data_IF_730897811343
#
_entry.id   IF_730897811343
#
_cell.length_a   1.000
_cell.length_b   1.000
_cell.length_c   1.000
_cell.angle_alpha   90.00
_cell.angle_beta   90.00
_cell.angle_gamma   90.00
#
_symmetry.space_group_name_H-M   'P 1'
#
loop_
_entity.id
_entity.type
_entity.pdbx_description
1 polymer ?
#
# COMPACT_ATOMS: atom_id res chain seq x y z
N UNK A 1 -16.88 2.13 20.26
CA UNK A 1 -16.94 1.98 18.57
C UNK A 1 -16.70 1.06 17.64
N UNK A 2 -17.66 -0.03 17.67
CA UNK A 2 -17.39 -1.25 16.57
C UNK A 2 -16.27 -0.51 15.35
N UNK A 3 -15.63 -1.48 15.40
CA UNK A 3 -14.46 -1.44 14.39
C UNK A 3 -15.16 -1.87 13.10
N UNK A 4 -15.37 -0.97 11.94
CA UNK A 4 -15.92 -1.38 10.94
C UNK A 4 -14.56 -1.76 9.53
N UNK A 5 -14.92 -3.43 9.37
CA UNK A 5 -14.24 -4.10 8.27
C UNK A 5 -13.89 -3.08 6.85
N UNK A 6 -12.98 -3.13 6.66
CA UNK A 6 -12.14 -2.52 5.30
C UNK A 6 -11.97 -3.02 4.30
N UNK A 7 -11.45 -4.69 4.52
CA UNK A 7 -10.88 -5.82 3.70
C UNK A 7 -11.53 -6.79 3.99
N UNK A 8 -12.19 -7.75 3.23
CA UNK A 8 -12.59 -9.04 3.44
C UNK A 8 -12.16 -9.70 2.70
N UNK A 9 -11.23 -10.72 2.91
CA UNK A 9 -11.11 -12.04 1.94
C UNK A 9 -11.30 -13.27 2.28
N UNK A 10 -12.05 -14.09 0.88
CA UNK A 10 -13.20 -15.06 1.38
C UNK A 10 -12.34 -16.28 0.59
N UNK A 11 -12.15 -17.15 0.71
CA UNK A 11 -11.25 -18.30 0.18
C UNK A 11 -10.46 -18.20 -0.94
N UNK A 12 -9.73 -17.32 -0.86
CA UNK A 12 -8.60 -16.26 -1.58
C UNK A 12 -8.04 -17.53 -2.12
N UNK A 13 -7.79 -18.07 -3.26
CA UNK A 13 -7.09 -19.13 -3.70
C UNK A 13 -6.35 -18.73 -5.57
N UNK A 14 -5.14 -19.05 -5.48
CA UNK A 14 -4.23 -18.75 -6.65
C UNK A 14 -3.66 -19.88 -7.01
N UNK A 15 -4.22 -20.81 -8.12
CA UNK A 15 -3.74 -21.75 -8.57
C UNK A 15 -2.78 -21.60 -10.52
N UNK A 16 -1.68 -22.30 -10.01
CA UNK A 16 -0.83 -21.67 -11.46
C UNK A 16 -0.36 -23.33 -11.93
N UNK A 17 -0.59 -23.58 -12.94
CA UNK A 17 -0.48 -25.05 -13.64
C UNK A 17 -0.51 -26.30 -12.77
N UNK A 18 -1.96 -26.04 -11.88
CA UNK A 18 -2.13 -27.12 -11.09
C UNK A 18 -1.71 -26.65 -9.73
N UNK A 19 -1.11 -26.22 -9.62
CA UNK A 19 -0.32 -26.25 -7.86
C UNK A 19 -0.89 -24.89 -7.08
N UNK A 20 -1.50 -24.96 -6.05
CA UNK A 20 -1.70 -23.82 -4.97
C UNK A 20 -0.60 -23.06 -4.98
N UNK A 21 -0.42 -21.60 -5.14
CA UNK A 21 0.28 -20.56 -4.96
C UNK A 21 0.01 -19.93 -3.81
N UNK A 22 -1.80 -19.64 -3.68
CA UNK A 22 -2.13 -19.07 -2.69
C UNK A 22 -3.29 -20.17 -2.21
N UNK A 23 -3.69 -20.49 -0.99
CA UNK A 23 -4.74 -21.59 -0.46
C UNK A 23 -5.41 -21.57 0.28
N UNK A 24 -6.96 -20.83 -0.01
CA UNK A 24 -7.94 -20.76 0.94
C UNK A 24 -8.38 -20.01 1.81
N UNK A 25 -6.93 -18.65 1.51
CA UNK A 25 -6.62 -17.31 2.31
C UNK A 25 -8.14 -16.77 3.11
N UNK A 26 -8.48 -16.44 4.54
CA UNK A 26 -9.66 -16.55 4.95
C UNK A 26 -9.03 -15.34 6.13
N UNK A 27 -9.67 -13.63 5.68
CA UNK A 27 -9.09 -12.92 7.03
C UNK A 27 -9.78 -11.65 7.17
N UNK A 28 -9.66 -10.42 7.71
CA UNK A 28 -10.66 -9.42 7.91
C UNK A 28 -10.03 -8.47 8.48
N UNK A 29 -10.05 -7.00 7.90
CA UNK A 29 -8.79 -6.24 8.35
C UNK A 29 -10.17 -4.71 8.83
N UNK A 30 -10.00 -4.01 9.84
CA UNK A 30 -11.16 -3.26 9.88
C UNK A 30 -10.03 -1.89 10.03
N UNK A 31 -10.92 -0.88 9.64
CA UNK A 31 -10.37 0.73 9.97
C UNK A 31 -9.45 1.04 11.09
N UNK A 32 -7.76 1.58 10.66
CA UNK A 32 -7.24 1.63 11.39
C UNK A 32 -5.88 1.04 11.73
N UNK A 33 -6.41 -0.11 10.77
CA UNK A 33 -5.43 -1.61 11.38
C UNK A 33 -4.11 -1.18 10.92
N UNK A 34 -3.16 -1.97 10.98
CA UNK A 34 -1.82 -2.20 10.51
C UNK A 34 -1.58 -4.01 10.14
N UNK A 35 -1.64 -4.22 9.59
CA UNK A 35 -1.50 -5.54 8.96
C UNK A 35 -0.38 -5.74 8.12
N UNK A 36 0.57 -7.22 8.85
CA UNK A 36 1.88 -7.36 8.00
C UNK A 36 1.50 -8.75 7.33
N UNK A 37 1.89 -9.03 6.11
CA UNK A 37 1.93 -10.70 5.50
C UNK A 37 3.68 -10.76 6.52
N UNK A 38 3.17 -12.16 6.74
CA UNK A 38 4.87 -12.90 7.04
C UNK A 38 5.45 -13.77 6.77
N UNK A 39 5.84 -14.71 6.42
CA UNK A 39 6.16 -15.89 5.96
C UNK A 39 7.59 -15.69 4.45
N UNK A 40 8.45 -16.42 4.21
CA UNK A 40 9.53 -16.72 3.75
C UNK A 40 9.32 -16.33 2.24
N UNK A 41 10.25 -15.94 1.60
CA UNK A 41 10.27 -15.40 0.13
C UNK A 41 9.53 -16.72 -1.04
N UNK A 42 8.61 -16.51 -1.04
CA UNK A 42 7.90 -17.40 -2.36
C UNK A 42 6.76 -17.83 -1.79
N UNK A 43 6.26 -17.42 -0.28
CA UNK A 43 4.81 -17.88 0.72
C UNK A 43 3.50 -17.41 0.05
N UNK A 44 3.57 -16.55 -1.03
CA UNK A 44 2.63 -16.10 -2.03
C UNK A 44 2.07 -14.53 -1.32
N UNK A 45 2.70 -13.65 -0.42
CA UNK A 45 2.56 -12.50 -0.22
C UNK A 45 2.37 -11.45 -1.13
N UNK A 46 3.23 -11.65 -2.01
CA UNK A 46 3.24 -10.51 -3.10
C UNK A 46 2.27 -11.03 -4.14
N UNK A 47 1.61 -12.70 -4.36
CA UNK A 47 0.65 -12.64 -5.16
C UNK A 47 -0.62 -12.73 -4.55
N UNK A 48 -1.01 -12.47 -2.70
CA UNK A 48 -2.20 -12.31 -2.41
C UNK A 48 -2.67 -10.79 -2.92
N UNK A 49 -1.36 -10.13 -2.44
CA UNK A 49 -1.39 -8.40 -2.74
C UNK A 49 -1.64 -8.30 -3.98
N UNK A 50 -1.39 -8.87 -5.09
CA UNK A 50 -1.45 -8.58 -6.30
C UNK A 50 -2.98 -8.72 -7.09
N UNK A 51 -3.36 -10.21 -6.36
CA UNK A 51 -4.69 -10.62 -6.23
C UNK A 51 -5.92 -9.58 -5.51
N UNK A 52 -5.52 -8.67 -4.27
CA UNK A 52 -6.40 -7.95 -3.99
C UNK A 52 -6.43 -6.68 -4.74
N UNK A 53 -5.34 -6.35 -5.57
CA UNK A 53 -5.37 -4.98 -6.44
C UNK A 53 -5.46 -5.18 -7.87
N UNK A 54 -6.51 -6.54 -7.83
CA UNK A 54 -6.55 -7.29 -9.44
C UNK A 54 -5.69 -7.07 -10.49
N UNK A 55 -4.41 -6.85 -9.81
CA UNK A 55 -3.12 -7.38 -10.76
C UNK A 55 -3.05 -8.55 -11.12
N UNK A 56 -3.29 -9.43 -10.40
CA UNK A 56 -3.30 -10.70 -10.90
C UNK A 56 -4.62 -11.41 -10.59
N UNK A 57 -4.96 -12.41 -11.02
CA UNK A 57 -6.36 -13.36 -11.87
C UNK A 57 -6.15 -14.01 -10.39
N UNK A 58 -8.37 -14.08 -10.02
CA UNK A 58 -8.26 -14.95 -8.43
C UNK A 58 -8.71 -16.28 -9.18
N UNK A 59 -8.29 -17.41 -8.73
CA UNK A 59 -9.00 -18.94 -9.22
C UNK A 59 -10.26 -19.19 -8.50
N UNK A 60 -10.17 -18.64 -7.32
CA UNK A 60 -11.42 -19.00 -6.20
C UNK A 60 -11.32 -17.88 -5.13
N UNK A 61 -13.06 -17.93 -4.58
CA UNK A 61 -12.75 -17.21 -3.65
C UNK A 61 -13.17 -15.30 -4.01
N UNK A 62 -13.27 -14.39 -3.24
CA UNK A 62 -13.29 -13.44 -3.62
C UNK A 62 -12.44 -12.33 -2.39
N UNK A 63 -12.14 -11.29 -2.81
CA UNK A 63 -11.69 -9.43 -2.04
C UNK A 63 -12.45 -8.28 -1.59
N UNK A 64 -13.32 -8.55 -0.88
CA UNK A 64 -14.27 -6.94 -0.69
C UNK A 64 -13.43 -6.09 -0.33
N UNK A 65 -13.90 -4.98 -0.48
CA UNK A 65 -12.70 -3.55 -0.21
C UNK A 65 -13.63 -2.52 -0.32
N UNK A 66 -13.70 -1.79 1.07
CA UNK A 66 -14.68 -0.57 1.16
C UNK A 66 -16.24 -1.74 1.04
N UNK A 67 -16.65 -2.48 1.46
CA UNK A 67 -18.03 -2.89 0.68
C UNK A 67 -17.87 -3.37 -0.72
N UNK A 68 -16.86 -3.26 -1.66
CA UNK A 68 -16.74 -3.53 -2.74
C UNK A 68 -16.18 -4.48 -3.57
N UNK A 69 -16.91 -5.89 -3.72
CA UNK A 69 -16.02 -7.04 -4.46
C UNK A 69 -15.16 -6.44 -6.00
N UNK A 70 -14.23 -7.20 -5.56
CA UNK A 70 -12.83 -7.04 -6.57
C UNK A 70 -13.13 -7.86 -7.51
N UNK A 71 -14.25 -9.02 -7.91
CA UNK A 71 -14.25 -9.55 -9.44
C UNK A 71 -15.82 -9.08 -9.87
N UNK A 72 -17.17 -8.17 -8.79
CA UNK A 72 -17.66 -7.99 -9.67
C UNK A 72 -17.94 -6.44 -9.16
N UNK A 73 -17.13 -4.99 -8.68
CA UNK A 73 -17.28 -3.88 -8.23
C UNK A 73 -16.04 -3.50 -8.72
N UNK A 74 -14.34 -3.61 -9.42
CA UNK A 74 -13.04 -3.77 -9.40
C UNK A 74 -12.86 -2.28 -9.40
N UNK A 75 -13.63 -1.12 -9.87
CA UNK A 75 -13.37 -0.03 -10.29
C UNK A 75 -13.84 1.07 -9.03
N UNK A 76 -14.72 0.50 -8.32
CA UNK A 76 -15.27 1.06 -7.09
C UNK A 76 -14.61 0.10 -6.00
N UNK A 77 -13.93 -0.84 -5.55
CA UNK A 77 -12.69 -1.35 -4.88
C UNK A 77 -11.61 -0.89 -5.09
N UNK A 78 -11.33 -0.82 -6.55
CA UNK A 78 -9.55 -0.03 -6.25
C UNK A 78 -9.63 1.56 -5.94
N UNK A 79 -10.79 2.09 -6.58
CA UNK A 79 -10.65 3.87 -5.82
C UNK A 79 -10.59 3.63 -4.54
N UNK A 80 -10.74 3.40 -3.61
CA UNK A 80 -10.40 3.23 -2.14
C UNK A 80 -8.83 2.58 -1.89
N UNK A 81 -8.04 2.26 -3.09
CA UNK A 81 -6.71 1.82 -2.69
C UNK A 81 -5.81 2.50 -3.11
N UNK A 82 -4.67 2.98 -1.94
CA UNK A 82 -3.55 3.38 -2.51
C UNK A 82 -2.30 2.33 -2.54
N UNK A 83 -1.20 1.88 -3.63
CA UNK A 83 -0.42 0.92 -3.05
C UNK A 83 0.75 1.22 -3.80
N UNK A 84 1.64 0.93 -3.09
CA UNK A 84 3.36 0.42 -3.85
C UNK A 84 3.63 -1.07 -3.92
N UNK A 85 2.98 -1.52 -5.01
CA UNK A 85 3.78 -2.98 -5.01
C UNK A 85 4.88 -2.79 -6.21
N UNK A 86 6.24 -3.44 -5.55
CA UNK A 86 7.33 -3.56 -5.61
C UNK A 86 8.00 -2.09 -5.69
N UNK A 87 8.99 -1.81 -6.22
CA UNK A 87 9.52 -0.51 -6.08
C UNK A 87 8.82 0.82 -6.86
N UNK A 88 8.64 1.81 -6.35
CA UNK A 88 8.16 2.87 -7.19
C UNK A 88 9.12 3.42 -7.98
N UNK A 89 8.64 3.67 -9.29
CA UNK A 89 9.33 4.00 -10.66
C UNK A 89 8.85 5.30 -10.33
N UNK A 90 9.78 5.91 -9.86
CA UNK A 90 10.11 7.48 -9.60
C UNK A 90 10.59 8.20 -10.92
N UNK A 91 10.86 8.50 -11.70
CA UNK A 91 11.29 9.74 -13.00
C UNK A 91 12.54 10.88 -12.04
N UNK A 92 13.57 10.09 -11.84
CA UNK A 92 14.91 10.41 -11.10
C UNK A 92 15.54 12.02 -11.70
N UNK A 93 15.19 12.45 -12.75
CA UNK A 93 15.47 13.32 -13.29
C UNK A 93 14.85 14.73 -13.11
N UNK A 94 13.12 14.75 -12.93
CA UNK A 94 12.40 15.17 -12.35
C UNK A 94 12.63 15.76 -11.08
N UNK A 95 11.55 16.83 -10.22
CA UNK A 95 12.09 17.23 -8.65
C UNK A 95 11.08 16.08 -7.86
N UNK A 96 10.75 15.77 -7.15
CA UNK A 96 9.66 14.82 -6.23
C UNK A 96 8.17 15.62 -6.37
N UNK A 97 8.17 17.34 -6.61
CA UNK A 97 6.89 17.81 -6.85
C UNK A 97 6.49 17.21 -8.39
N UNK A 98 6.93 17.54 -9.58
CA UNK A 98 6.97 17.38 -10.37
C UNK A 98 6.31 15.74 -10.90
N UNK A 99 7.19 14.71 -9.98
CA UNK A 99 6.84 13.05 -9.40
C UNK A 99 4.95 13.15 -9.29
N UNK A 100 5.01 13.98 -8.47
CA UNK A 100 3.51 13.92 -7.70
C UNK A 100 2.33 14.40 -8.55
N UNK A 101 2.96 15.53 -9.16
CA UNK A 101 1.93 16.07 -10.17
C UNK A 101 2.13 15.27 -11.85
N UNK A 102 2.94 15.00 -11.80
CA UNK A 102 3.06 14.08 -13.23
C UNK A 102 1.60 12.41 -12.83
N UNK A 103 2.00 12.10 -12.01
CA UNK A 103 1.06 10.70 -11.50
C UNK A 103 -0.57 11.64 -11.40
N UNK A 104 -0.80 12.83 -10.52
CA UNK A 104 -1.52 13.40 -10.56
C UNK A 104 -2.31 13.74 -11.59
N UNK A 105 -2.05 13.98 -12.63
CA UNK A 105 -2.56 14.21 -14.42
C UNK A 105 -2.67 13.36 -14.62
N UNK A 106 -2.05 12.02 -14.73
CA UNK A 106 -2.48 10.30 -15.19
C UNK A 106 -3.71 9.92 -14.39
N UNK A 107 -3.67 10.10 -13.56
CA UNK A 107 -5.22 9.99 -12.68
C UNK A 107 -6.31 10.47 -13.29
N UNK A 108 -6.19 11.54 -14.00
CA UNK A 108 -7.09 12.42 -14.31
C UNK A 108 -7.62 13.56 -13.05
N UNK A 109 -7.50 13.54 -12.25
CA UNK A 109 -7.83 15.11 -11.50
C UNK A 109 -6.67 15.81 -11.11
N UNK A 110 -6.70 16.95 -10.78
CA UNK A 110 -5.79 17.98 -10.94
C UNK A 110 -5.93 18.50 -8.86
N UNK A 111 -5.47 18.60 -8.25
CA UNK A 111 -5.52 18.77 -6.86
C UNK A 111 -4.50 19.60 -6.86
N UNK A 112 -3.75 20.32 -6.81
CA UNK A 112 -2.74 20.94 -5.89
C UNK A 112 -2.56 20.94 -4.70
N UNK A 113 -3.48 21.27 -3.79
CA UNK A 113 -3.71 20.73 -2.03
C UNK A 113 -3.35 19.59 -1.78
N UNK A 114 -3.51 18.54 -2.35
CA UNK A 114 -3.56 17.13 -1.95
C UNK A 114 -2.44 16.98 -1.91
N UNK A 115 -1.07 17.42 -3.10
CA UNK A 115 0.04 17.28 -3.16
C UNK A 115 1.01 18.00 -1.80
N UNK A 116 -0.02 19.08 -1.64
CA UNK A 116 1.44 19.65 -0.38
C UNK A 116 0.49 18.84 0.83
N UNK A 117 -0.33 18.21 0.90
CA UNK A 117 -0.98 17.63 2.24
C UNK A 117 -0.03 16.59 1.86
N UNK A 118 0.01 15.78 0.81
CA UNK A 118 0.82 14.20 0.91
C UNK A 118 2.34 14.38 1.55
N UNK A 119 3.02 15.69 1.11
CA UNK A 119 4.53 15.87 1.11
C UNK A 119 4.48 16.32 2.65
N UNK A 120 3.97 17.24 3.29
CA UNK A 120 3.45 17.25 5.08
C UNK A 120 3.76 16.08 5.39
N UNK A 121 2.74 14.99 5.15
CA UNK A 121 2.18 13.67 5.32
C UNK A 121 3.49 12.71 5.96
N UNK A 122 4.47 13.02 4.80
CA UNK A 122 5.76 12.11 4.35
C UNK A 122 7.25 12.80 5.13
N UNK A 123 6.98 14.02 5.21
CA UNK A 123 7.98 15.03 5.95
C UNK A 123 9.04 15.56 4.68
N UNK A 124 8.50 15.42 3.45
CA UNK A 124 9.37 15.65 1.97
C UNK A 124 9.25 17.49 2.07
N UNK A 125 9.02 18.11 3.15
CA UNK A 125 8.75 19.77 2.37
C UNK A 125 9.92 20.41 1.89
N UNK A 126 10.72 20.27 2.65
CA UNK A 126 12.01 20.82 2.33
C UNK A 126 13.16 20.26 1.18
N UNK A 127 12.98 19.54 1.08
CA UNK A 127 13.27 18.44 -0.22
C UNK A 127 12.42 18.46 -1.58
N UNK A 128 11.61 18.78 -1.41
CA UNK A 128 9.89 17.97 -2.32
C UNK A 128 10.66 19.10 -3.71
N UNK A 129 11.21 20.22 -4.41
CA UNK A 129 11.45 20.57 -5.35
C UNK A 129 13.14 20.26 -6.03
N UNK A 130 13.93 19.09 -4.58
CA UNK A 130 14.75 19.00 -5.63
C UNK A 130 14.85 17.98 -6.50
N UNK A 131 15.57 17.50 -7.39
CA UNK A 131 15.59 16.46 -8.48
C UNK A 131 15.53 15.15 -7.56
N UNK A 132 14.67 13.92 -7.92
CA UNK A 132 15.24 12.84 -7.16
C UNK A 132 16.27 11.61 -7.57
N UNK A 133 17.19 12.16 -8.28
CA UNK A 133 18.18 11.49 -8.56
C UNK A 133 19.02 11.79 -7.13
N UNK A 134 18.92 13.02 -6.36
CA UNK A 134 19.51 13.29 -5.25
C UNK A 134 18.94 12.29 -3.68
N UNK A 135 17.67 11.60 -4.31
CA UNK A 135 16.85 11.47 -2.76
C UNK A 135 17.95 10.19 -2.12
N UNK A 136 17.93 10.14 -1.16
CA UNK A 136 18.30 8.81 -0.24
C UNK A 136 17.65 8.07 -0.57
N UNK A 137 17.19 6.53 -0.58
CA UNK A 137 16.52 5.71 -0.51
C UNK A 137 15.41 5.46 0.31
N UNK A 138 15.35 6.05 1.43
CA UNK A 138 14.60 6.58 2.53
C UNK A 138 13.49 7.50 1.76
N UNK A 139 14.15 8.57 1.19
CA UNK A 139 13.07 10.00 0.54
C UNK A 139 12.33 9.42 -0.55
N UNK A 140 13.35 8.17 -1.17
CA UNK A 140 12.24 7.49 -2.56
C UNK A 140 10.91 7.08 -2.15
N UNK A 141 11.53 6.37 -1.15
CA UNK A 141 10.06 5.19 -0.37
C UNK A 141 8.99 6.07 0.23
N UNK A 142 9.67 7.45 0.65
CA UNK A 142 8.47 8.60 1.33
C UNK A 142 7.70 9.05 -0.01
N UNK A 143 8.32 9.07 -1.12
CA UNK A 143 7.72 10.25 -2.18
C UNK A 143 7.08 8.78 -2.88
N UNK A 144 7.07 7.57 -3.05
CA UNK A 144 6.44 6.44 -3.03
C UNK A 144 5.17 6.55 -2.43
N UNK A 145 4.70 5.97 -0.97
CA UNK A 145 4.38 6.85 0.13
C UNK A 145 3.19 8.11 -0.30
N UNK A 146 4.00 8.84 -0.82
CA UNK A 146 3.00 10.60 -0.81
C UNK A 146 2.64 10.27 -1.79
N UNK A 147 2.85 9.72 -3.20
CA UNK A 147 2.08 9.38 -4.43
C UNK A 147 0.75 8.16 -3.93
N UNK A 148 1.16 7.34 -3.26
CA UNK A 148 -0.02 6.26 -3.20
C UNK A 148 -1.28 7.30 -2.23
N UNK A 149 -0.70 7.84 -1.77
CA UNK A 149 -1.80 8.85 -0.94
C UNK A 149 -2.70 10.14 -1.11
N UNK A 150 -2.25 10.30 -2.63
CA UNK A 150 -2.55 11.51 -3.39
C UNK A 150 -4.48 11.44 -3.51
N UNK A 151 -4.88 10.39 -3.77
CA UNK A 151 -6.17 10.49 -4.12
C UNK A 151 -7.09 9.95 -3.25
N UNK A 152 -6.98 9.89 -2.01
CA UNK A 152 -6.96 10.18 -0.45
C UNK A 152 -6.82 8.85 -0.05
N UNK A 153 -7.31 7.79 -0.32
CA UNK A 153 -7.46 6.19 0.17
C UNK A 153 -7.62 6.10 1.30
N UNK A 154 -8.57 5.00 1.41
CA UNK A 154 -9.49 3.93 2.49
C UNK A 154 -8.12 2.67 2.69
N UNK A 155 -7.53 2.82 2.29
CA UNK A 155 -6.20 1.08 2.25
C UNK A 155 -5.05 1.66 1.50
N UNK A 156 -4.06 1.54 2.17
CA UNK A 156 -2.87 1.30 1.42
C UNK A 156 -2.22 0.10 2.12
N UNK A 157 -1.98 -0.43 0.81
CA UNK A 157 -1.32 -1.67 0.46
C UNK A 157 0.29 -1.00 0.35
N UNK A 158 1.33 -2.29 0.75
CA UNK A 158 2.56 -1.79 0.84
C UNK A 158 3.48 -3.00 0.92
N UNK A 159 4.14 -3.73 -0.49
CA UNK A 159 5.22 -4.59 -0.84
C UNK A 159 6.27 -4.20 -0.49
N UNK A 160 7.01 -4.68 0.70
CA UNK A 160 8.13 -4.62 1.11
C UNK A 160 9.00 -3.17 1.25
N UNK A 161 8.06 -1.94 1.63
CA UNK A 161 8.45 -1.27 2.17
C UNK A 161 9.67 -0.51 2.64
N UNK A 162 10.24 -1.92 3.83
CA UNK A 162 11.45 -1.78 3.99
C UNK A 162 12.53 -2.04 3.16
N UNK A 163 12.29 -2.16 2.17
CA UNK A 163 13.86 -3.35 1.42
C UNK A 163 14.70 -2.04 1.31
N UNK A 164 15.90 -2.70 1.19
CA UNK A 164 17.52 -1.85 1.18
C UNK A 164 17.38 -0.57 2.48
N UNK A 165 16.48 -0.50 2.66
CA UNK A 165 16.83 0.51 4.56
C UNK A 165 17.93 0.06 5.20
N UNK A 166 18.29 0.93 5.56
CA UNK A 166 19.41 0.77 7.19
C UNK A 166 18.35 1.05 8.15
N UNK A 167 18.63 0.36 9.42
CA UNK A 167 17.88 0.19 10.48
C UNK A 167 17.40 1.79 10.78
N UNK A 168 17.70 2.61 11.11
CA UNK A 168 17.62 4.23 10.90
C UNK A 168 16.43 4.45 10.26
N UNK A 169 16.29 4.40 8.37
CA UNK A 169 15.20 4.48 7.97
C UNK A 169 14.40 3.47 7.68
N UNK A 170 14.54 2.20 8.31
CA UNK A 170 13.43 1.72 8.80
C UNK A 170 12.51 1.65 9.81
N UNK A 171 13.03 1.99 10.69
CA UNK A 171 12.52 2.57 12.19
C UNK A 171 11.50 4.29 11.61
N UNK A 172 12.10 5.30 11.09
CA UNK A 172 11.73 5.93 10.31
C UNK A 172 10.29 6.26 9.79
N UNK A 173 10.70 5.16 9.06
CA UNK A 173 9.44 4.56 8.09
C UNK A 173 8.00 4.09 9.12
N UNK A 174 8.76 3.13 9.73
CA UNK A 174 7.53 2.56 10.65
C UNK A 174 6.97 3.37 11.37
N UNK A 175 7.58 4.74 11.89
CA UNK A 175 6.70 5.54 12.79
C UNK A 175 5.79 6.14 11.73
N UNK A 176 6.14 6.92 10.66
CA UNK A 176 5.89 7.15 9.41
C UNK A 176 4.11 6.01 9.33
N UNK A 177 4.48 4.94 8.98
CA UNK A 177 3.14 4.32 8.94
C UNK A 177 2.34 4.14 10.10
N UNK A 178 2.73 4.18 11.77
CA UNK A 178 2.55 4.03 12.40
C UNK A 178 1.18 5.77 13.00
N UNK A 179 1.90 6.71 12.35
CA UNK A 179 1.28 8.03 12.50
C UNK A 179 -0.01 8.42 11.59
N UNK A 180 0.44 7.98 10.10
CA UNK A 180 -1.10 8.13 9.15
C UNK A 180 -2.08 7.14 9.41
N UNK A 181 -1.61 5.80 10.27
CA UNK A 181 -2.93 4.88 10.58
C UNK A 181 -3.30 5.48 11.51
N UNK A 182 -3.21 6.11 12.81
CA UNK A 182 -3.30 6.48 13.82
C UNK A 182 -4.50 8.07 13.90
N UNK A 183 -3.87 8.74 12.64
CA UNK A 183 -4.18 10.39 12.73
C UNK A 183 -5.19 10.56 11.12
N UNK A 184 -5.20 9.61 10.46
CA UNK A 184 -6.01 9.23 9.13
C UNK A 184 -7.11 8.30 9.23
N UNK A 185 -7.16 7.35 10.27
CA UNK A 185 -7.67 6.12 10.01
C UNK A 185 -8.22 5.22 9.48
N UNK A 186 -6.59 5.56 8.42
CA UNK A 186 -6.49 4.98 7.43
C UNK A 186 -5.89 3.03 7.56
N UNK A 187 -6.36 2.04 6.95
CA UNK A 187 -5.46 0.45 6.94
C UNK A 187 -4.49 0.28 6.53
N UNK A 188 -3.35 0.10 6.87
CA UNK A 188 -2.18 -0.11 5.86
C UNK A 188 -1.95 -1.64 6.17
N UNK A 189 -1.50 -2.23 4.79
CA UNK A 189 -0.92 -3.85 5.01
C UNK A 189 0.66 -3.14 4.25
N UNK A 190 1.19 -3.75 5.19
CA UNK A 190 2.61 -3.71 5.31
C UNK A 190 3.73 -4.69 5.78
N UNK A 191 4.78 -5.38 4.62
CA UNK A 191 5.86 -6.16 5.15
C UNK A 191 6.61 -5.25 6.26
N UNK A 192 6.85 -5.82 7.61
CA UNK A 192 7.63 -5.46 8.53
C UNK A 192 8.42 -6.64 8.95
N UNK A 193 9.79 -6.86 9.36
CA UNK A 193 10.04 -7.64 10.30
C UNK A 193 9.65 -7.76 11.87
N UNK A 194 8.71 -7.01 12.65
CA UNK A 194 7.63 -7.40 13.49
C UNK A 194 6.66 -6.23 13.58
N UNK A 195 5.89 -7.14 13.66
CA UNK A 195 4.42 -7.03 14.37
C UNK A 195 3.57 -8.07 13.72
N UNK A 196 3.03 -8.84 14.46
CA UNK A 196 1.69 -10.08 14.73
C UNK A 196 0.75 -10.46 13.85
N UNK A 197 0.95 -11.22 13.58
CA UNK A 197 -0.10 -12.28 13.01
C UNK A 197 -1.12 -12.33 14.36
N UNK A 198 -2.46 -12.22 14.37
CA UNK A 198 -3.73 -12.50 15.45
C UNK A 198 -3.74 -13.87 14.76
N UNK A 199 -2.91 -15.08 15.15
CA UNK A 199 -3.30 -16.29 15.51
C UNK A 199 -4.84 -16.46 16.17
N UNK A 200 -5.58 -16.79 15.88
CA UNK A 200 -6.58 -17.13 16.69
C UNK A 200 -6.52 -18.59 17.00
N UNK A 201 -6.01 -19.27 18.11
CA UNK A 201 -6.11 -19.84 18.89
C UNK A 201 -7.01 -19.44 20.09
#
# INVERSE_FOLDING_TARGET
>A
MEKSVIVEVKNLSKIINGNYIVKKLNFTINRGEIVGFLGENGSGKTTTMKMMLGLTSISQGDVIINGYSIKSNKKKALKSIGAIIETPELYKFLSGYDNLMYFQRMSGRINRESIAKVVRMVGLENVINDKVKTYSLGMRQKLGIAQSLLNSPALLILDEPTNGLDPSGMSELKELLIKLAKKEKKVRIGDSERIVYHERL
#
